data_IF_519700828045
#
_entry.id   IF_519700828045
#
_cell.length_a   1.000
_cell.length_b   1.000
_cell.length_c   1.000
_cell.angle_alpha   90.00
_cell.angle_beta   90.00
_cell.angle_gamma   90.00
#
_symmetry.space_group_name_H-M   'P 1'
#
loop_
_entity.id
_entity.type
_entity.pdbx_description
1 polymer ?
#
# COMPACT_ATOMS: atom_id res chain seq x y z
N UNK A 1 -15.57 -13.04 -6.21
CA UNK A 1 -17.02 -12.66 -5.79
C UNK A 1 -17.17 -11.55 -6.83
N UNK A 2 -18.47 -11.11 -6.97
CA UNK A 2 -19.16 -10.03 -7.86
C UNK A 2 -20.37 -9.90 -7.34
N UNK A 3 -20.69 -8.17 -6.83
CA UNK A 3 -22.10 -7.93 -6.38
C UNK A 3 -23.22 -8.50 -7.81
N UNK A 4 -23.98 -9.22 -7.16
CA UNK A 4 -25.10 -8.93 -7.80
C UNK A 4 -26.67 -7.95 -8.30
N UNK A 5 -27.29 -8.06 -8.62
CA UNK A 5 -28.21 -6.70 -8.92
C UNK A 5 -29.02 -6.68 -7.32
N UNK A 6 -28.94 -7.29 -6.48
CA UNK A 6 -29.39 -7.16 -4.86
C UNK A 6 -28.54 -6.84 -4.23
N UNK A 7 -26.95 -6.99 -4.65
CA UNK A 7 -25.77 -6.18 -4.63
C UNK A 7 -25.14 -7.23 -3.75
N UNK A 8 -26.13 -8.35 -3.29
CA UNK A 8 -25.09 -9.24 -2.65
C UNK A 8 -23.49 -9.93 -3.48
N UNK A 9 -22.63 -10.38 -2.48
CA UNK A 9 -21.35 -11.17 -2.94
C UNK A 9 -21.92 -12.40 -3.51
N UNK A 10 -21.57 -13.15 -4.86
CA UNK A 10 -21.73 -14.22 -5.19
C UNK A 10 -20.65 -14.52 -6.22
N UNK A 11 -20.18 -16.00 -5.91
CA UNK A 11 -18.98 -16.62 -6.49
C UNK A 11 -19.19 -16.03 -8.28
N UNK A 12 -18.07 -15.90 -8.82
CA UNK A 12 -17.61 -15.84 -10.27
C UNK A 12 -16.64 -16.19 -11.06
N UNK A 13 -16.35 -16.07 -12.13
CA UNK A 13 -15.10 -16.68 -12.91
C UNK A 13 -14.21 -15.58 -12.91
N UNK A 14 -12.68 -16.08 -12.96
CA UNK A 14 -12.01 -14.87 -12.63
C UNK A 14 -11.94 -13.81 -13.65
N UNK A 15 -12.13 -14.36 -15.18
CA UNK A 15 -12.70 -13.81 -16.12
C UNK A 15 -13.91 -12.32 -16.01
N UNK A 16 -15.24 -13.17 -15.47
CA UNK A 16 -15.76 -12.53 -15.08
C UNK A 16 -15.25 -11.13 -13.89
N UNK A 17 -14.31 -11.31 -13.26
CA UNK A 17 -14.45 -10.24 -12.22
C UNK A 17 -12.81 -9.69 -12.67
N UNK A 18 -12.01 -9.71 -13.60
CA UNK A 18 -10.94 -9.21 -14.25
C UNK A 18 -11.66 -8.22 -15.24
N UNK A 19 -12.56 -8.94 -16.05
CA UNK A 19 -12.90 -7.89 -16.83
C UNK A 19 -13.74 -6.62 -16.44
N UNK A 20 -14.52 -7.29 -15.38
CA UNK A 20 -15.37 -5.73 -14.89
C UNK A 20 -14.75 -4.74 -13.74
N UNK A 21 -13.40 -5.22 -13.24
CA UNK A 21 -12.32 -4.52 -12.34
C UNK A 21 -11.93 -3.52 -13.27
N UNK A 22 -11.52 -4.50 -14.59
CA UNK A 22 -10.72 -3.39 -15.50
C UNK A 22 -11.96 -2.13 -16.28
N UNK A 23 -13.47 -2.72 -16.59
CA UNK A 23 -13.87 -1.28 -17.36
C UNK A 23 -14.46 -0.58 -16.49
N UNK A 24 -14.19 -1.03 -14.93
CA UNK A 24 -14.11 -0.09 -13.60
C UNK A 24 -13.18 0.55 -13.62
N UNK A 25 -12.02 0.60 -13.83
CA UNK A 25 -10.65 1.13 -13.84
C UNK A 25 -10.81 2.03 -15.43
N UNK A 26 -11.27 1.68 -16.45
CA UNK A 26 -11.16 2.64 -17.41
C UNK A 26 -11.83 3.27 -17.89
N UNK A 27 -13.22 3.27 -16.96
CA UNK A 27 -14.10 4.16 -16.49
C UNK A 27 -14.04 5.57 -15.94
N UNK A 28 -13.24 5.83 -15.31
CA UNK A 28 -12.37 6.61 -14.08
C UNK A 28 -11.29 7.68 -15.17
N UNK A 29 -12.24 9.11 -15.31
CA UNK A 29 -11.49 10.21 -15.64
C UNK A 29 -11.11 11.18 -14.25
N UNK A 30 -9.96 11.80 -14.34
CA UNK A 30 -9.33 12.43 -13.26
C UNK A 30 -8.93 12.18 -11.83
N UNK A 31 -8.36 12.31 -11.11
CA UNK A 31 -7.48 12.01 -10.05
C UNK A 31 -8.11 10.97 -8.86
N UNK A 32 -8.92 10.43 -9.36
CA UNK A 32 -9.89 9.66 -7.96
C UNK A 32 -9.93 8.06 -7.72
N UNK A 33 -8.79 7.53 -8.81
CA UNK A 33 -8.00 6.23 -8.58
C UNK A 33 -7.44 6.35 -7.04
N UNK A 34 -7.56 5.48 -6.49
CA UNK A 34 -6.42 5.52 -5.21
C UNK A 34 -6.54 3.82 -4.98
N UNK A 35 -5.15 3.49 -4.39
CA UNK A 35 -4.90 2.27 -3.66
C UNK A 35 -4.50 2.37 -2.90
N UNK A 36 -5.45 1.10 -1.86
CA UNK A 36 -4.62 0.83 0.03
C UNK A 36 -4.07 0.03 -0.22
N UNK A 37 -3.24 0.06 0.52
CA UNK A 37 -1.95 -1.53 0.47
C UNK A 37 -2.29 -1.91 2.10
N UNK A 38 -2.34 -2.75 2.37
CA UNK A 38 -2.56 -3.56 3.69
C UNK A 38 -0.91 -4.03 4.38
N UNK A 39 -1.08 -4.55 5.18
CA UNK A 39 0.45 -4.70 6.08
C UNK A 39 1.03 -5.68 5.83
N UNK A 40 -0.15 -6.85 4.89
CA UNK A 40 0.49 -8.36 4.98
C UNK A 40 0.65 -8.54 3.22
N UNK A 41 0.81 -7.72 2.98
CA UNK A 41 1.14 -7.27 1.18
C UNK A 41 2.49 -7.60 0.95
N UNK A 42 3.06 -8.33 0.00
CA UNK A 42 4.59 -8.62 -0.59
C UNK A 42 4.91 -7.22 -1.23
N UNK A 43 6.44 -7.29 -1.59
CA UNK A 43 6.82 -6.30 -2.50
C UNK A 43 6.46 -6.23 -4.13
N UNK A 44 6.39 -7.58 -4.85
CA UNK A 44 6.35 -7.83 -6.02
C UNK A 44 4.61 -7.81 -6.32
N UNK A 45 3.59 -7.95 -5.19
CA UNK A 45 1.98 -7.14 -5.66
C UNK A 45 2.16 -5.64 -5.53
N UNK A 46 3.08 -5.19 -4.40
CA UNK A 46 3.07 -3.69 -4.11
C UNK A 46 3.46 -3.24 -5.69
N UNK A 47 4.57 -3.67 -6.23
CA UNK A 47 5.46 -2.78 -7.44
C UNK A 47 4.16 -3.33 -8.47
N UNK A 48 3.65 -3.88 -8.70
CA UNK A 48 2.41 -4.71 -9.42
C UNK A 48 2.08 -3.38 -9.85
N UNK A 49 1.24 -3.37 -8.69
CA UNK A 49 -0.08 -2.35 -8.09
C UNK A 49 0.31 -0.77 -8.64
N UNK A 50 2.09 -1.02 -7.83
CA UNK A 50 2.20 0.93 -8.40
C UNK A 50 2.45 1.06 -9.89
N UNK A 51 2.72 -0.30 -11.03
CA UNK A 51 3.19 0.51 -12.08
C UNK A 51 1.23 0.15 -13.22
N UNK A 52 0.85 -1.01 -12.56
CA UNK A 52 -0.74 -0.66 -12.87
C UNK A 52 -0.95 1.07 -12.81
N UNK A 53 -0.82 1.56 -11.62
CA UNK A 53 -1.43 3.16 -11.42
C UNK A 53 -0.65 3.71 -12.02
N UNK A 54 0.68 3.56 -12.26
CA UNK A 54 1.50 4.59 -12.86
C UNK A 54 1.11 4.65 -14.15
N UNK A 55 0.74 3.29 -15.17
CA UNK A 55 0.51 3.15 -16.39
C UNK A 55 -1.03 3.91 -16.51
N UNK A 56 -2.00 4.22 -15.97
CA UNK A 56 -2.94 4.86 -15.70
C UNK A 56 -2.32 6.49 -15.32
N UNK A 57 -1.49 6.89 -15.03
CA UNK A 57 -1.11 8.07 -14.94
C UNK A 57 -1.48 8.43 -13.23
N UNK A 58 -1.88 8.42 -12.07
CA UNK A 58 -1.98 8.44 -11.13
C UNK A 58 -0.83 7.77 -10.20
N UNK A 59 -1.11 8.76 -8.86
CA UNK A 59 0.17 8.67 -7.71
C UNK A 59 -0.45 8.03 -6.48
N UNK A 60 -1.85 8.09 -6.77
CA UNK A 60 -2.35 7.68 -5.19
C UNK A 60 -2.40 6.62 -4.51
N UNK A 61 -1.02 6.45 -4.09
CA UNK A 61 -0.87 5.19 -3.55
C UNK A 61 -0.83 5.27 -1.61
N UNK A 62 -1.42 4.55 -1.04
CA UNK A 62 -1.51 4.54 0.18
C UNK A 62 -1.34 3.04 1.31
N UNK A 63 -0.73 3.54 1.92
CA UNK A 63 -0.73 1.86 3.59
C UNK A 63 -1.51 2.55 4.16
N UNK A 64 -2.01 0.91 4.83
CA UNK A 64 -2.99 1.20 6.37
C UNK A 64 -2.38 2.14 7.32
N UNK A 65 -1.43 2.14 7.28
CA UNK A 65 -0.32 2.68 8.72
C UNK A 65 0.25 4.38 7.59
N UNK A 66 0.47 5.16 8.35
CA UNK A 66 0.83 6.73 8.59
C UNK A 66 2.19 6.63 8.60
N UNK A 67 2.56 6.77 7.66
CA UNK A 67 4.14 7.64 8.02
C UNK A 67 4.33 8.97 7.76
N UNK A 68 4.91 9.75 9.03
CA UNK A 68 5.30 11.20 8.46
C UNK A 68 5.87 12.16 7.33
N UNK A 69 5.35 12.16 6.63
CA UNK A 69 6.03 12.52 5.48
C UNK A 69 6.72 14.28 5.43
N UNK A 70 6.38 14.76 6.49
CA UNK A 70 7.05 15.89 6.46
C UNK A 70 8.76 16.14 6.62
N UNK A 71 8.95 16.48 5.96
CA UNK A 71 10.58 16.60 5.78
C UNK A 71 10.94 15.91 4.87
N UNK A 72 10.48 14.80 4.02
CA UNK A 72 11.25 14.28 2.72
C UNK A 72 11.75 12.93 3.50
N UNK A 73 10.93 12.43 4.34
CA UNK A 73 11.58 11.30 5.31
C UNK A 73 11.25 10.17 5.24
N UNK A 74 10.28 9.80 3.57
CA UNK A 74 10.31 8.33 3.27
C UNK A 74 11.79 8.37 2.07
N UNK A 75 12.09 9.58 1.64
CA UNK A 75 13.50 9.47 0.88
C UNK A 75 14.82 8.92 1.02
N UNK A 76 14.54 8.78 2.30
CA UNK A 76 16.29 8.12 2.87
C UNK A 76 15.89 7.14 3.78
N UNK A 77 16.33 6.08 3.33
CA UNK A 77 15.84 4.83 3.66
C UNK A 77 15.65 4.60 5.97
N UNK A 78 17.18 5.51 6.05
CA UNK A 78 17.82 5.49 7.18
C UNK A 78 16.24 6.24 8.48
N UNK A 79 15.63 6.45 7.89
CA UNK A 79 14.18 7.17 8.79
C UNK A 79 13.21 6.44 8.74
N UNK A 80 13.12 5.07 8.28
CA UNK A 80 12.12 4.49 8.70
C UNK A 80 12.76 2.85 8.26
N UNK A 81 13.70 2.91 9.12
CA UNK A 81 14.86 1.35 9.33
C UNK A 81 15.47 1.78 11.02
N UNK A 82 15.24 -0.22 11.54
CA UNK A 82 15.91 -0.09 12.59
C UNK A 82 17.73 -0.02 12.29
N UNK A 83 18.30 0.96 11.95
CA UNK A 83 19.80 1.36 11.37
C UNK A 83 20.98 0.45 11.92
N UNK A 84 20.48 0.54 13.53
CA UNK A 84 20.94 -0.51 14.33
C UNK A 84 21.36 -2.22 14.27
N UNK A 85 20.31 -2.48 13.16
CA UNK A 85 19.71 -4.28 13.38
C UNK A 85 19.29 -4.20 14.44
N UNK A 86 19.00 -5.97 14.31
CA UNK A 86 18.20 -6.58 15.76
C UNK A 86 19.64 -6.93 16.16
N UNK A 87 20.63 -7.88 15.91
CA UNK A 87 21.96 -7.98 16.87
C UNK A 87 22.62 -7.13 16.83
N UNK A 88 22.31 -6.10 16.76
CA UNK A 88 23.69 -4.86 17.71
C UNK A 88 22.71 -4.48 18.50
N UNK A 89 21.29 -4.20 19.11
CA UNK A 89 21.15 -4.37 20.34
C UNK A 89 21.99 -5.42 20.84
N UNK A 90 22.53 -6.12 21.02
CA UNK A 90 23.38 -6.71 21.93
C UNK A 90 24.60 -6.26 22.48
N UNK A 91 24.95 -5.19 21.90
CA UNK A 91 26.20 -4.16 21.62
C UNK A 91 25.85 -2.93 22.36
N UNK A 92 24.35 -2.20 23.09
CA UNK A 92 24.31 -1.75 23.57
C UNK A 92 24.46 -1.43 24.96
N UNK A 93 24.74 -0.55 25.58
CA UNK A 93 25.09 -0.29 26.85
C UNK A 93 24.13 0.20 28.01
N UNK A 94 23.04 0.88 26.57
CA UNK A 94 21.70 1.87 27.27
C UNK A 94 21.21 1.93 26.15
N UNK A 95 19.74 1.94 26.36
CA UNK A 95 18.34 1.85 25.29
C UNK A 95 17.10 2.98 25.91
N UNK A 96 17.32 3.63 24.93
CA UNK A 96 15.89 4.54 24.99
C UNK A 96 15.29 4.75 24.18
N UNK A 97 13.92 4.05 24.79
CA UNK A 97 12.47 3.80 23.73
C UNK A 97 11.33 5.21 24.36
N UNK A 98 11.59 5.73 23.18
CA UNK A 98 10.60 6.66 22.58
C UNK A 98 9.26 6.24 22.43
N UNK A 99 8.08 6.44 23.42
CA UNK A 99 6.61 5.96 23.70
C UNK A 99 5.96 7.36 22.97
N UNK A 100 6.72 8.43 22.20
CA UNK A 100 5.50 9.31 21.52
C UNK A 100 4.61 9.01 20.61
N UNK A 101 3.85 7.82 20.72
CA UNK A 101 2.22 7.81 19.80
C UNK A 101 1.90 8.97 19.66
N UNK A 102 1.38 9.38 17.96
CA UNK A 102 0.78 10.38 17.51
C UNK A 102 1.10 11.48 17.83
#
# INVERSE_FOLDING_TARGET
MVKDESGQLVPATWEKVLTRAAGALQGVQGNVVAAIVGGLADAEALISLKELLNRLNRENLCTEEVFPMAGALSELRSNYLLNTGIAGIEEADLLLLNLLLY
#
